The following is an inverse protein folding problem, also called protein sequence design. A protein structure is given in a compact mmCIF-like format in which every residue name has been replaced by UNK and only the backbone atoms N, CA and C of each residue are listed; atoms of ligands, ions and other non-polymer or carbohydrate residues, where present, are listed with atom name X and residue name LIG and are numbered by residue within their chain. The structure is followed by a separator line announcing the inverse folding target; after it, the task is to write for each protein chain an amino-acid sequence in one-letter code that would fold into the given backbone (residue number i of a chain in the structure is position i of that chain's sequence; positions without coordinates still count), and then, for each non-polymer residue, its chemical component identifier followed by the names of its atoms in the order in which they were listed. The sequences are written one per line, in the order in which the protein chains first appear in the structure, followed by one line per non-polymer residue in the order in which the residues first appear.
data_IF_570067203234
#
_entry.id   IF_570067203234
#
_cell.length_a   1.000
_cell.length_b   1.000
_cell.length_c   1.000
_cell.angle_alpha   90.00
_cell.angle_beta   90.00
_cell.angle_gamma   90.00
#
_symmetry.space_group_name_H-M   'P 1'
#
loop_
_entity.id
_entity.type
_entity.pdbx_description
1 polymer ?
#
# COMPACT_ATOMS: atom_id res chain seq x y z
N UNK A 1 -40.46 -4.31 -3.64
CA UNK A 1 -39.27 -4.14 -4.12
C UNK A 1 -39.42 -3.64 -6.03
N UNK A 2 -39.92 -4.10 -6.60
CA UNK A 2 -40.59 -3.74 -7.80
C UNK A 2 -40.95 -2.25 -8.10
N UNK A 3 -41.71 -2.26 -6.79
CA UNK A 3 -42.55 -0.72 -7.16
C UNK A 3 -41.26 0.47 -6.48
N UNK A 4 -39.90 0.28 -5.59
CA UNK A 4 -38.99 1.15 -5.80
C UNK A 4 -38.02 0.88 -6.95
N UNK A 5 -37.58 -0.28 -7.28
CA UNK A 5 -37.02 -0.24 -8.83
C UNK A 5 -37.64 0.99 -9.96
N UNK A 6 -39.09 0.74 -10.02
CA UNK A 6 -39.84 1.45 -11.03
C UNK A 6 -39.58 2.67 -10.63
N UNK A 7 -39.87 2.91 -9.61
CA UNK A 7 -39.72 4.36 -9.06
C UNK A 7 -38.25 5.04 -9.34
N UNK A 8 -36.69 4.56 -8.99
CA UNK A 8 -35.68 4.79 -9.78
C UNK A 8 -35.55 4.79 -11.01
N UNK A 9 -36.03 3.81 -11.66
CA UNK A 9 -35.88 4.48 -13.47
C UNK A 9 -36.61 5.17 -13.66
N UNK A 10 -37.51 6.12 -13.15
CA UNK A 10 -38.72 6.61 -13.77
C UNK A 10 -37.94 7.64 -13.41
N UNK A 11 -37.27 8.27 -12.22
CA UNK A 11 -36.54 9.53 -11.76
C UNK A 11 -35.38 9.31 -13.07
N UNK A 12 -34.43 8.49 -12.62
CA UNK A 12 -33.42 8.33 -13.97
C UNK A 12 -33.57 8.92 -15.06
N UNK A 13 -35.19 8.48 -15.21
CA UNK A 13 -34.99 9.10 -16.79
C UNK A 13 -35.48 10.54 -16.82
N UNK A 14 -36.26 10.88 -16.19
CA UNK A 14 -36.66 12.25 -15.82
C UNK A 14 -35.28 13.67 -15.55
N UNK A 15 -34.46 13.05 -14.85
CA UNK A 15 -33.41 13.85 -14.04
C UNK A 15 -31.94 13.33 -14.49
N UNK A 16 -32.04 13.26 -15.73
CA UNK A 16 -30.46 12.74 -16.15
C UNK A 16 -29.32 12.71 -15.76
N UNK A 17 -29.40 14.31 -16.35
CA UNK A 17 -28.48 14.92 -15.92
C UNK A 17 -27.85 15.45 -14.51
N UNK A 18 -28.64 15.84 -13.85
CA UNK A 18 -28.71 16.10 -12.25
C UNK A 18 -28.09 14.16 -11.57
N UNK A 19 -28.67 13.49 -11.93
CA UNK A 19 -28.68 12.16 -10.95
C UNK A 19 -27.24 11.85 -11.76
N UNK A 20 -26.91 11.65 -13.23
CA UNK A 20 -25.87 11.80 -13.85
C UNK A 20 -24.52 12.24 -12.82
N UNK A 21 -24.79 13.65 -13.13
CA UNK A 21 -23.33 14.47 -11.79
C UNK A 21 -23.36 14.01 -10.31
N UNK A 22 -24.22 13.70 -9.45
CA UNK A 22 -24.33 13.24 -8.34
C UNK A 22 -23.77 11.19 -7.85
N UNK A 23 -24.18 10.77 -9.24
CA UNK A 23 -23.74 9.57 -9.32
C UNK A 23 -22.30 9.42 -9.18
N UNK A 24 -21.39 10.09 -10.50
CA UNK A 24 -20.23 10.82 -10.90
C UNK A 24 -19.81 11.00 -9.84
N UNK A 25 -19.93 12.55 -8.96
CA UNK A 25 -19.22 12.63 -8.04
C UNK A 25 -19.05 11.66 -6.75
N UNK A 26 -20.52 10.88 -6.49
CA UNK A 26 -19.81 10.10 -5.23
C UNK A 26 -19.14 8.90 -5.86
N UNK A 27 -18.90 8.18 -7.39
CA UNK A 27 -18.09 6.84 -8.04
C UNK A 27 -16.83 7.52 -7.72
N UNK A 28 -16.22 9.03 -7.98
CA UNK A 28 -14.85 9.30 -8.08
C UNK A 28 -14.42 9.03 -6.46
N UNK A 29 -15.27 9.69 -5.72
CA UNK A 29 -14.59 10.07 -4.09
C UNK A 29 -14.58 8.75 -3.72
N UNK A 30 -15.42 7.62 -4.13
CA UNK A 30 -15.42 6.29 -3.26
C UNK A 30 -14.03 5.39 -3.95
N UNK A 31 -13.98 6.40 -5.36
CA UNK A 31 -12.39 5.63 -6.25
C UNK A 31 -11.26 6.17 -5.65
N UNK A 32 -11.58 7.79 -4.92
CA UNK A 32 -10.74 7.99 -4.38
C UNK A 32 -10.21 7.53 -3.19
N UNK A 33 -11.37 7.41 -2.06
CA UNK A 33 -10.93 6.97 -0.94
C UNK A 33 -10.49 5.78 -0.98
N UNK A 34 -10.67 4.42 -1.81
CA UNK A 34 -10.12 3.40 -2.54
C UNK A 34 -8.70 3.94 -2.34
N UNK A 35 -8.06 3.85 -3.32
CA UNK A 35 -6.86 4.49 -3.82
C UNK A 35 -5.88 5.07 -2.80
N UNK A 36 -6.46 6.22 -2.16
CA UNK A 36 -5.95 6.78 -1.03
C UNK A 36 -5.68 5.80 0.38
N UNK A 37 -6.71 4.95 0.42
CA UNK A 37 -6.61 3.80 1.36
C UNK A 37 -5.45 2.72 1.34
N UNK A 38 -5.60 2.62 0.34
CA UNK A 38 -4.57 1.59 -0.74
C UNK A 38 -2.63 1.73 -0.46
N UNK A 39 -2.93 3.06 -0.78
CA UNK A 39 -1.33 4.04 -0.18
C UNK A 39 -1.54 3.91 1.03
N UNK A 40 -2.33 3.74 2.10
CA UNK A 40 -2.42 4.39 3.47
C UNK A 40 -1.89 2.61 4.27
N UNK A 41 -2.33 1.81 3.29
CA UNK A 41 -2.20 0.21 3.80
C UNK A 41 -0.87 -0.35 3.46
N UNK A 42 -0.75 0.16 2.34
CA UNK A 42 1.31 -0.09 1.70
C UNK A 42 2.02 0.66 2.57
N UNK A 43 1.87 1.66 2.83
CA UNK A 43 2.88 2.26 3.80
C UNK A 43 2.62 1.83 5.17
N UNK A 44 1.46 1.54 6.12
CA UNK A 44 1.17 0.91 7.33
C UNK A 44 1.91 -0.38 7.59
N UNK A 45 1.89 -1.24 6.56
CA UNK A 45 2.44 -2.30 6.52
C UNK A 45 3.62 -2.81 5.66
N UNK A 46 4.15 -2.18 5.62
CA UNK A 46 5.81 -1.96 5.26
C UNK A 46 6.47 -2.90 5.95
N UNK A 47 7.35 -3.67 5.25
CA UNK A 47 8.33 -4.22 5.89
C UNK A 47 7.18 -5.60 7.03
N UNK A 48 6.07 -5.73 7.32
CA UNK A 48 5.19 -6.20 8.20
C UNK A 48 5.41 -7.99 7.92
N UNK A 49 5.92 -7.90 6.52
CA UNK A 49 4.85 -9.85 5.82
C UNK A 49 6.22 -10.88 6.31
N UNK A 50 7.49 -10.47 7.15
CA UNK A 50 8.56 -11.69 7.43
C UNK A 50 7.85 -11.99 9.34
N UNK A 51 8.46 -13.25 9.37
CA UNK A 51 7.83 -14.03 10.72
C UNK A 51 9.03 -12.85 11.41
N UNK A 52 8.28 -12.65 13.18
CA UNK A 52 8.92 -11.97 13.62
C UNK A 52 9.89 -10.29 13.51
N UNK A 53 9.00 -9.85 12.62
CA UNK A 53 9.66 -9.01 12.00
C UNK A 53 10.21 -7.76 12.74
N UNK A 54 9.86 -7.70 14.32
CA UNK A 54 10.16 -6.49 15.04
C UNK A 54 11.89 -7.49 16.19
N UNK A 55 12.12 -8.56 15.47
CA UNK A 55 13.07 -9.10 15.45
C UNK A 55 14.37 -8.88 14.58
N UNK A 56 14.09 -8.00 13.43
CA UNK A 56 14.88 -7.59 12.43
C UNK A 56 15.21 -6.09 12.31
N UNK A 57 16.69 -6.00 12.22
CA UNK A 57 16.92 -4.25 12.29
C UNK A 57 17.91 -4.07 11.48
N UNK A 58 17.79 -2.93 10.81
CA UNK A 58 19.03 -2.02 9.93
C UNK A 58 19.82 -2.03 11.38
N UNK A 59 21.00 -2.18 10.64
CA UNK A 59 22.19 -1.42 11.77
C UNK A 59 22.86 0.13 10.64
N UNK A 60 22.60 1.21 11.66
CA UNK A 60 22.70 2.60 11.19
C UNK A 60 24.35 3.38 11.78
N UNK A 61 24.80 3.73 10.86
CA UNK A 61 25.83 4.48 11.44
C UNK A 61 25.22 5.98 11.70
N UNK A 62 25.62 6.56 13.35
CA UNK A 62 25.27 8.17 13.46
C UNK A 62 26.63 8.24 13.49
N UNK A 63 26.65 9.83 13.16
CA UNK A 63 27.61 10.52 14.03
C UNK A 63 26.96 11.56 15.15
N UNK A 64 28.39 11.65 15.84
CA UNK A 64 28.23 12.67 17.28
C UNK A 64 26.95 14.21 16.51
N UNK A 65 27.51 14.59 15.56
CA UNK A 65 26.41 15.61 15.17
C UNK A 65 25.12 15.54 14.69
N UNK A 66 24.36 14.18 14.32
CA UNK A 66 23.44 13.40 14.31
C UNK A 66 23.31 13.07 13.11
N UNK A 67 24.43 13.34 12.55
CA UNK A 67 23.78 12.95 10.51
C UNK A 67 24.07 11.33 10.82
N UNK A 68 23.54 10.61 9.54
CA UNK A 68 23.17 9.04 10.19
C UNK A 68 23.52 8.91 8.48
N UNK A 69 23.97 7.25 8.45
CA UNK A 69 23.95 6.81 6.86
C UNK A 69 23.27 5.35 7.40
N UNK A 70 22.85 4.56 5.97
CA UNK A 70 22.35 3.52 6.40
C UNK A 70 23.52 2.09 5.61
N UNK A 71 24.46 2.96 5.11
CA UNK A 71 25.34 1.94 4.61
C UNK A 71 26.71 1.56 6.10
N UNK A 72 27.02 0.63 6.01
CA UNK A 72 28.15 0.44 6.45
C UNK A 72 29.71 -0.28 6.12
N UNK A 73 30.75 -0.11 6.70
CA UNK A 73 31.89 -0.99 6.38
C UNK A 73 31.68 -2.76 6.46
N UNK A 74 32.31 -2.97 5.52
CA UNK A 74 32.29 -5.06 5.74
C UNK A 74 33.19 -5.63 6.92
N UNK A 75 34.33 -4.79 7.58
CA UNK A 75 34.85 -5.32 8.40
C UNK A 75 34.39 -4.89 9.82
N UNK A 76 33.13 -3.81 9.69
CA UNK A 76 32.61 -3.52 11.20
C UNK A 76 31.61 -4.48 11.14
N UNK A 77 30.79 -4.89 10.52
CA UNK A 77 29.43 -5.87 10.35
C UNK A 77 29.80 -6.69 10.49
N UNK A 78 31.36 -7.25 9.82
CA UNK A 78 31.61 -8.75 10.35
C UNK A 78 31.95 -8.70 12.19
N UNK A 79 32.58 -7.88 12.52
CA UNK A 79 32.94 -7.69 13.69
C UNK A 79 31.61 -7.67 14.60
N UNK A 80 30.57 -6.94 14.42
CA UNK A 80 29.28 -6.44 14.94
C UNK A 80 28.78 -8.20 14.85
N UNK A 81 28.53 -8.72 13.97
CA UNK A 81 27.72 -10.20 13.77
C UNK A 81 28.25 -10.93 14.81
N UNK A 82 29.74 -10.85 15.03
CA UNK A 82 30.73 -11.81 15.85
C UNK A 82 30.58 -11.16 17.58
N UNK A 83 29.72 -10.21 18.19
CA UNK A 83 30.03 -9.48 19.29
C UNK A 83 28.98 -10.39 20.07
N UNK A 84 27.89 -10.71 19.87
CA UNK A 84 26.86 -11.01 20.94
C UNK A 84 26.00 -12.60 20.05
N UNK A 85 25.88 -14.01 21.25
CA UNK A 85 25.20 -14.76 20.89
C UNK A 85 23.53 -14.46 20.40
N UNK A 86 23.14 -13.38 20.76
CA UNK A 86 21.82 -12.67 20.69
C UNK A 86 21.73 -12.56 19.10
N UNK A 87 22.68 -12.48 18.49
CA UNK A 87 22.78 -12.35 16.87
C UNK A 87 22.30 -13.64 16.13
N UNK A 88 21.17 -13.50 15.95
CA UNK A 88 21.13 -14.92 15.20
C UNK A 88 21.56 -15.53 13.80
N UNK A 89 21.87 -13.94 13.13
CA UNK A 89 21.69 -14.32 11.92
C UNK A 89 22.45 -12.21 11.26
N UNK A 90 22.98 -12.50 10.40
CA UNK A 90 23.70 -11.42 10.19
C UNK A 90 23.67 -11.34 8.63
N UNK A 91 23.62 -9.79 7.83
CA UNK A 91 23.47 -10.06 6.45
C UNK A 91 24.01 -8.57 6.10
N UNK A 92 25.15 -8.51 4.97
CA UNK A 92 25.38 -7.35 4.49
C UNK A 92 24.69 -7.36 3.24
N UNK A 93 24.30 -6.40 2.62
CA UNK A 93 23.62 -6.48 0.88
C UNK A 93 23.84 -5.13 0.26
N UNK A 94 24.73 -5.39 -0.83
CA UNK A 94 25.38 -4.32 -1.76
C UNK A 94 23.91 -3.51 -2.54
N UNK A 95 23.73 -2.40 -2.22
CA UNK A 95 22.48 -1.99 -2.62
C UNK A 95 22.65 -1.45 -4.21
N UNK A 96 24.25 -1.12 -4.20
CA UNK A 96 23.90 -0.73 -5.54
C UNK A 96 24.38 -1.65 -6.65
N UNK A 97 23.61 -2.99 -6.34
CA UNK A 97 23.85 -4.03 -7.08
C UNK A 97 23.22 -3.63 -9.05
N UNK A 98 24.21 -3.89 -9.63
CA UNK A 98 23.44 -3.76 -11.38
C UNK A 98 22.79 -4.70 -11.95
N UNK A 99 22.79 -4.02 -13.06
CA UNK A 99 22.03 -4.94 -14.33
C UNK A 99 22.88 -5.66 -14.62
N UNK A 100 22.32 -7.51 -14.95
CA UNK A 100 23.34 -8.58 -15.15
C UNK A 100 22.68 -8.53 -16.38
N UNK A 101 23.75 -8.87 -17.48
CA UNK A 101 23.11 -8.72 -19.13
C UNK A 101 23.65 -10.50 -19.24
N UNK A 102 22.05 -11.31 -19.38
CA UNK A 102 22.64 -12.74 -19.90
C UNK A 102 21.54 -13.25 -20.43
N UNK A 103 21.71 -14.17 -21.13
CA UNK A 103 21.05 -15.47 -22.25
C UNK A 103 20.66 -16.81 -21.63
N UNK A 104 19.53 -16.93 -21.96
CA UNK A 104 19.14 -18.29 -21.49
C UNK A 104 18.84 -18.86 -22.98
N UNK A 105 19.42 -20.14 -22.87
CA UNK A 105 18.86 -20.83 -24.23
C UNK A 105 17.67 -22.08 -23.77
N UNK A 106 16.50 -21.76 -24.70
CA UNK A 106 15.30 -22.41 -24.57
C UNK A 106 15.01 -23.35 -25.84
N UNK A 107 14.76 -24.47 -26.03
CA UNK A 107 14.05 -25.43 -27.20
C UNK A 107 15.42 -24.66 -28.58
N UNK A 108 17.00 -24.59 -28.16
CA UNK A 108 17.96 -24.02 -29.42
C UNK A 108 17.86 -22.71 -29.20
N UNK A 109 16.71 -21.95 -29.39
CA UNK A 109 16.53 -20.49 -29.26
C UNK A 109 17.25 -19.51 -27.80
N UNK A 110 17.91 -18.90 -28.59
CA UNK A 110 18.64 -17.88 -27.09
C UNK A 110 18.32 -16.77 -27.26
N UNK A 111 17.98 -16.53 -25.90
CA UNK A 111 16.70 -15.18 -25.25
C UNK A 111 18.21 -14.34 -24.57
N UNK A 112 17.69 -13.25 -24.83
CA UNK A 112 18.68 -11.74 -23.96
C UNK A 112 18.05 -11.50 -23.16
N UNK A 113 18.23 -11.42 -21.62
CA UNK A 113 17.68 -10.10 -20.69
C UNK A 113 18.84 -9.39 -20.44
N UNK A 114 18.07 -8.27 -19.46
CA UNK A 114 18.36 -7.32 -18.82
C UNK A 114 17.90 -7.50 -17.32
N UNK A 115 18.24 -7.53 -16.02
CA UNK A 115 17.91 -7.83 -14.87
C UNK A 115 18.52 -7.44 -13.63
N UNK A 116 18.13 -6.91 -12.88
CA UNK A 116 18.62 -6.17 -11.91
C UNK A 116 19.23 -7.73 -10.74
N UNK A 117 20.15 -6.96 -9.75
CA UNK A 117 20.96 -8.58 -9.19
C UNK A 117 21.40 -7.47 -7.93
N UNK A 118 21.43 -8.44 -6.70
CA UNK A 118 21.99 -7.73 -5.31
C UNK A 118 22.88 -8.76 -4.98
N UNK A 119 23.95 -8.31 -4.54
CA UNK A 119 25.29 -9.35 -3.86
C UNK A 119 24.78 -8.93 -2.92
N UNK A 120 24.66 -10.28 -1.68
CA UNK A 120 24.38 -10.47 -0.21
C UNK A 120 25.29 -11.51 0.28
N UNK A 121 25.17 -11.59 1.64
CA UNK A 121 25.47 -12.49 2.66
C UNK A 121 24.96 -13.68 2.21
N UNK A 122 25.04 -14.91 2.95
CA UNK A 122 24.26 -16.27 2.46
C UNK A 122 23.82 -16.44 3.61
N UNK A 123 23.64 -15.90 5.07
CA UNK A 123 22.38 -15.46 6.14
C UNK A 123 21.10 -14.25 5.84
N UNK A 124 21.96 -13.73 4.44
CA UNK A 124 20.22 -13.07 3.95
C UNK A 124 18.85 -13.41 4.02
N UNK A 125 18.69 -14.76 3.88
CA UNK A 125 17.52 -15.94 3.82
C UNK A 125 17.37 -16.61 4.97
N UNK A 126 17.81 -16.17 6.22
CA UNK A 126 17.87 -16.57 7.67
C UNK A 126 17.48 -15.36 8.17
N UNK A 127 17.90 -14.22 7.58
CA UNK A 127 17.70 -12.61 8.08
C UNK A 127 15.74 -12.57 7.94
N UNK A 128 16.06 -12.42 6.44
CA UNK A 128 14.31 -12.28 5.62
C UNK A 128 13.32 -13.14 5.86
N UNK A 129 13.37 -14.47 6.02
CA UNK A 129 12.48 -15.59 5.99
C UNK A 129 11.83 -15.76 4.54
N UNK A 130 12.64 -16.71 3.74
CA UNK A 130 12.46 -16.92 2.25
C UNK A 130 11.54 -17.84 2.03
N UNK A 131 10.50 -17.62 1.43
CA UNK A 131 9.39 -18.72 1.15
C UNK A 131 9.95 -19.31 -0.29
N UNK A 132 11.09 -20.63 0.21
CA UNK A 132 11.43 -21.14 -1.67
C UNK A 132 10.28 -22.23 -1.95
N UNK A 133 9.68 -21.76 -3.31
CA UNK A 133 8.95 -23.01 -3.95
C UNK A 133 9.70 -23.84 -4.90
N UNK A 134 11.57 -23.65 -5.56
CA UNK A 134 11.99 -24.72 -5.66
C UNK A 134 13.59 -24.74 -5.29
N UNK A 135 14.41 -25.31 -4.94
CA UNK A 135 15.16 -25.37 -4.06
C UNK A 135 15.64 -25.35 -3.09
N UNK A 136 16.53 -24.32 -2.25
CA UNK A 136 16.62 -23.96 -0.61
C UNK A 136 18.01 -22.99 -0.70
N UNK A 137 17.84 -22.63 0.66
CA UNK A 137 18.56 -21.22 1.06
C UNK A 137 20.61 -21.73 0.67
N UNK A 138 20.80 -23.09 0.60
CA UNK A 138 22.19 -23.49 0.44
C UNK A 138 22.20 -22.54 -0.90
N UNK A 139 21.61 -22.61 -1.69
CA UNK A 139 22.32 -21.63 -3.30
C UNK A 139 23.08 -20.72 -2.78
N UNK A 140 23.14 -19.60 -2.25
CA UNK A 140 23.74 -18.30 -1.29
C UNK A 140 24.99 -18.82 -0.67
N UNK A 141 25.22 -20.38 -0.75
CA UNK A 141 26.32 -21.32 -0.28
C UNK A 141 27.98 -20.91 -1.43
N UNK A 142 27.11 -21.23 -2.46
CA UNK A 142 27.55 -21.25 -3.95
C UNK A 142 28.20 -20.18 -4.53
N UNK A 143 29.06 -19.91 -4.96
CA UNK A 143 29.40 -18.40 -5.80
C UNK A 143 28.96 -18.09 -7.18
N UNK A 144 28.36 -19.50 -7.85
CA UNK A 144 28.43 -20.05 -9.11
C UNK A 144 26.61 -19.83 -9.33
N UNK A 145 25.94 -19.70 -8.34
CA UNK A 145 24.79 -20.07 -7.78
C UNK A 145 23.65 -18.92 -7.53
N UNK A 146 23.08 -18.73 -8.01
CA UNK A 146 21.56 -17.34 -7.51
C UNK A 146 20.36 -17.46 -7.11
N UNK A 147 19.73 -17.19 -6.54
CA UNK A 147 18.33 -17.37 -6.57
C UNK A 147 17.50 -16.14 -7.51
N UNK A 148 16.45 -16.75 -7.45
CA UNK A 148 15.17 -15.94 -8.91
C UNK A 148 14.03 -15.89 -7.60
N UNK A 149 13.34 -14.61 -8.18
CA UNK A 149 12.00 -14.24 -7.31
C UNK A 149 11.28 -15.25 -8.75
N UNK A 150 9.77 -15.66 -8.49
CA UNK A 150 8.87 -16.19 -8.94
C UNK A 150 8.50 -15.75 -10.14
N UNK A 151 7.84 -14.59 -10.06
CA UNK A 151 7.67 -13.98 -11.15
C UNK A 151 9.13 -13.92 -12.49
N UNK A 152 10.21 -13.74 -11.83
CA UNK A 152 11.06 -13.69 -13.18
C UNK A 152 11.55 -15.25 -13.38
N UNK A 153 11.59 -15.79 -12.80
CA UNK A 153 11.55 -17.76 -12.72
C UNK A 153 10.57 -17.84 -14.24
N UNK A 154 9.27 -17.37 -13.98
CA UNK A 154 8.28 -17.33 -14.54
C UNK A 154 8.15 -16.73 -16.05
N UNK A 155 9.10 -15.49 -15.99
CA UNK A 155 9.85 -15.00 -17.10
C UNK A 155 10.70 -15.42 -18.26
N UNK A 156 11.67 -16.04 -17.49
CA UNK A 156 12.53 -16.78 -18.42
C UNK A 156 12.27 -18.18 -18.45
N UNK A 157 11.60 -19.10 -17.53
CA UNK A 157 11.34 -20.50 -18.07
C UNK A 157 10.03 -20.52 -18.03
N UNK A 158 8.88 -19.86 -18.05
CA UNK A 158 7.15 -20.31 -18.44
C UNK A 158 7.34 -20.98 -17.33
N UNK A 159 6.61 -22.07 -17.30
CA UNK A 159 5.97 -23.20 -16.70
C UNK A 159 7.03 -24.58 -16.00
N UNK A 160 8.44 -24.59 -16.49
CA UNK A 160 9.72 -25.17 -16.42
C UNK A 160 10.54 -25.30 -15.18
N UNK A 161 10.44 -25.81 -14.52
CA UNK A 161 11.54 -25.65 -12.94
C UNK A 161 12.86 -24.78 -13.73
N UNK A 162 12.90 -23.85 -12.99
CA UNK A 162 14.41 -23.16 -12.93
C UNK A 162 15.58 -23.44 -12.42
N UNK A 163 15.34 -24.39 -11.62
CA UNK A 163 17.12 -24.85 -10.50
C UNK A 163 17.49 -25.89 -11.68
N UNK A 164 18.81 -25.54 -12.09
CA UNK A 164 19.61 -26.51 -12.68
C UNK A 164 19.65 -25.46 -14.06
N UNK A 165 19.17 -24.26 -14.44
CA UNK A 165 19.28 -23.56 -15.19
C UNK A 165 20.52 -22.80 -15.41
N UNK A 166 20.82 -22.47 -16.59
CA UNK A 166 22.37 -21.53 -16.31
C UNK A 166 21.56 -20.53 -17.08
N UNK A 167 21.95 -19.04 -16.43
CA UNK A 167 22.30 -17.65 -17.08
C UNK A 167 23.43 -17.52 -17.08
N UNK A 168 23.56 -17.36 -19.14
CA UNK A 168 24.93 -17.45 -19.77
C UNK A 168 25.27 -16.12 -20.21
N UNK A 169 26.20 -15.51 -19.60
CA UNK A 169 27.09 -14.00 -19.91
C UNK A 169 27.14 -13.77 -20.85
N UNK A 170 27.88 -12.37 -21.85
CA UNK A 170 28.73 -12.30 -22.92
C UNK A 170 29.95 -13.21 -23.41
N UNK A 171 30.35 -13.05 -21.65
CA UNK A 171 32.44 -13.43 -21.42
C UNK A 171 31.67 -15.43 -21.71
N UNK A 172 31.13 -15.88 -21.34
CA UNK A 172 30.93 -17.43 -21.48
C UNK A 172 31.08 -17.97 -20.17
N UNK A 173 31.04 -16.25 -18.83
CA UNK A 173 30.42 -17.08 -17.56
C UNK A 173 29.12 -17.82 -17.45
N UNK A 174 28.86 -18.15 -16.71
CA UNK A 174 27.48 -18.59 -16.53
C UNK A 174 27.46 -18.94 -15.00
N UNK A 175 26.20 -18.13 -14.14
CA UNK A 175 25.65 -18.85 -13.21
C UNK A 175 24.30 -19.67 -13.20
N UNK A 176 23.90 -20.64 -12.50
CA UNK A 176 23.02 -21.40 -12.25
C UNK A 176 22.29 -21.09 -11.24
N UNK A 177 20.83 -21.34 -11.72
CA UNK A 177 19.45 -21.08 -10.73
C UNK A 177 19.50 -22.21 -9.69
N UNK A 178 19.66 -21.98 -8.62
CA UNK A 178 20.26 -22.67 -6.96
C UNK A 178 18.41 -23.17 -6.30
N UNK A 179 17.83 -22.04 -6.73
CA UNK A 179 16.61 -21.61 -6.15
C UNK A 179 15.47 -20.62 -6.62
N UNK A 180 14.43 -20.66 -6.94
CA UNK A 180 13.48 -19.97 -6.71
C UNK A 180 12.36 -19.42 -4.87
N UNK A 181 12.17 -18.14 -4.87
CA UNK A 181 11.75 -17.78 -4.21
C UNK A 181 10.35 -17.22 -4.26
N UNK A 182 9.12 -17.31 -3.55
CA UNK A 182 8.29 -16.65 -3.87
C UNK A 182 8.47 -14.82 -3.75
N UNK A 183 7.90 -14.29 -4.38
CA UNK A 183 7.91 -13.03 -4.95
C UNK A 183 7.44 -12.45 -3.18
N UNK A 184 8.08 -11.32 -2.66
CA UNK A 184 7.70 -10.58 -1.85
C UNK A 184 7.14 -9.56 -2.26
N UNK A 185 5.73 -9.31 -1.60
CA UNK A 185 5.07 -7.90 -1.12
C UNK A 185 5.77 -6.82 -1.86
N UNK A 186 4.97 -5.78 -2.88
CA UNK A 186 5.91 -4.60 -3.08
C UNK A 186 6.33 -3.99 -2.03
N UNK A 187 5.73 -3.38 -0.80
CA UNK A 187 5.78 -2.95 0.29
C UNK A 187 6.73 -3.76 1.19
N UNK A 188 8.32 -3.81 0.74
CA UNK A 188 9.02 -4.89 1.18
C UNK A 188 10.02 -4.07 1.39
N UNK A 189 11.44 -3.94 2.13
CA UNK A 189 12.57 -3.63 1.77
C UNK A 189 13.54 -4.79 1.00
N UNK A 190 13.03 -5.88 0.74
CA UNK A 190 13.77 -7.32 -0.13
C UNK A 190 13.02 -6.88 -1.45
N UNK A 191 13.62 -6.24 -2.17
CA UNK A 191 13.65 -6.26 -4.09
C UNK A 191 13.30 -7.79 -4.44
N UNK A 192 12.83 -8.07 -5.37
CA UNK A 192 12.18 -9.18 -5.99
C UNK A 192 13.52 -8.93 -7.56
N UNK A 193 14.80 -9.37 -6.56
CA UNK A 193 15.77 -9.90 -7.81
C UNK A 193 16.80 -10.35 -7.96
N UNK A 194 17.30 -11.03 -8.72
CA UNK A 194 18.88 -11.94 -8.89
C UNK A 194 19.32 -11.96 -7.31
N UNK A 195 19.50 -12.33 -6.47
CA UNK A 195 20.30 -12.83 -5.62
C UNK A 195 21.81 -13.59 -5.34
N UNK A 196 22.50 -13.09 -5.52
CA UNK A 196 23.58 -13.62 -5.49
C UNK A 196 25.23 -13.27 -4.11
N UNK A 197 25.70 -14.41 -4.23
CA UNK A 197 27.17 -14.70 -2.86
C UNK A 197 27.43 -13.47 -3.19
N UNK A 198 27.61 -12.60 -2.14
CA UNK A 198 29.15 -11.54 -2.03
C UNK A 198 30.22 -12.28 -2.21
N UNK A 199 31.41 -12.10 -3.17
CA UNK A 199 32.51 -12.74 -2.74
C UNK A 199 33.08 -12.50 -1.82
N UNK A 200 33.91 -13.81 -1.05
CA UNK A 200 34.15 -13.66 0.62
C UNK A 200 35.58 -12.99 0.51
N UNK A 201 36.41 -12.22 -0.40
CA UNK A 201 37.20 -11.77 -0.54
C UNK A 201 37.32 -10.14 -0.56
N UNK A 202 35.50 -10.02 -1.10
CA UNK A 202 35.80 -8.60 -1.49
C UNK A 202 35.67 -7.55 0.26
N UNK A 203 36.80 -6.86 0.13
CA UNK A 203 36.40 -5.87 0.95
C UNK A 203 36.68 -5.78 2.67
N UNK A 204 36.94 -7.47 3.02
CA UNK A 204 37.34 -8.01 4.11
C UNK A 204 38.08 -7.31 4.92
N UNK A 205 39.17 -6.15 4.41
CA UNK A 205 39.62 -5.73 5.03
C UNK A 205 39.76 -3.42 4.78
N UNK A 206 38.95 -3.52 4.04
CA UNK A 206 38.31 -2.54 3.78
C UNK A 206 37.98 -1.76 4.67
N UNK A 207 38.24 -0.52 5.58
CA UNK A 207 37.58 0.49 6.37
C UNK A 207 37.41 1.54 6.15
N UNK A 208 37.26 1.90 4.28
CA UNK A 208 37.05 3.26 3.88
C UNK A 208 36.29 2.54 2.84
N UNK A 209 35.82 1.48 2.65
CA UNK A 209 34.79 0.86 1.91
C UNK A 209 33.38 0.52 2.49
N UNK A 210 32.41 1.49 2.58
CA UNK A 210 31.23 2.40 3.19
C UNK A 210 30.35 2.14 1.92
N UNK A 211 29.66 0.42 2.00
CA UNK A 211 28.86 0.35 0.74
C UNK A 211 27.70 -0.73 0.62
N UNK A 212 27.86 -0.61 2.05
CA UNK A 212 26.70 -2.29 2.40
C UNK A 212 25.39 -1.76 3.62
N UNK A 213 24.61 -2.15 3.47
CA UNK A 213 23.19 -1.91 3.81
C UNK A 213 23.40 -3.44 5.23
N UNK A 214 22.76 -3.41 6.25
CA UNK A 214 23.68 -4.09 7.30
C UNK A 214 21.99 -4.53 7.96
N UNK A 215 22.03 -5.51 7.95
CA UNK A 215 20.56 -6.41 8.74
C UNK A 215 21.34 -7.54 9.90
N UNK A 216 20.24 -7.45 10.90
CA UNK A 216 20.46 -8.28 11.97
C UNK A 216 18.99 -9.16 12.23
N UNK A 217 19.06 -9.89 12.50
CA UNK A 217 18.11 -10.93 13.27
C UNK A 217 18.78 -11.13 14.80
N UNK A 218 18.07 -10.49 15.82
CA UNK A 218 18.32 -10.91 17.27
C UNK A 218 17.26 -11.97 17.58
N UNK A 219 17.43 -12.78 18.55
CA UNK A 219 16.73 -14.22 18.95
C UNK A 219 15.40 -12.86 20.20
N UNK A 220 15.42 -12.05 21.04
CA UNK A 220 14.65 -11.58 21.04
C UNK A 220 14.69 -10.02 21.10
N UNK A 221 13.81 -9.19 20.22
CA UNK A 221 13.98 -7.67 20.02
C UNK A 221 14.10 -6.76 21.56
N UNK A 222 14.19 -7.38 22.72
CA UNK A 222 14.56 -6.82 23.77
C UNK A 222 15.88 -6.41 23.56
N UNK A 223 16.59 -7.78 23.51
CA UNK A 223 18.18 -7.84 23.43
C UNK A 223 19.00 -6.87 22.73
N UNK A 224 18.35 -5.94 21.45
CA UNK A 224 18.72 -4.71 20.87
C UNK A 224 19.31 -3.65 22.11
N UNK A 225 18.74 -3.67 23.26
CA UNK A 225 19.18 -2.38 24.24
C UNK A 225 20.38 -3.09 25.03
N UNK A 226 21.33 -2.25 24.74
CA UNK A 226 22.83 -2.50 25.46
C UNK A 226 23.76 -3.65 24.40
N UNK A 227 22.92 -3.41 23.29
CA UNK A 227 23.66 -4.74 22.00
C UNK A 227 24.94 -3.93 21.77
N UNK A 228 24.80 -2.42 21.24
CA UNK A 228 26.08 -1.23 20.75
C UNK A 228 26.76 -0.80 21.64
N UNK A 229 26.77 -0.63 23.37
CA UNK A 229 27.29 -0.37 24.25
C UNK A 229 28.44 -1.62 24.65
N UNK A 230 27.86 -3.04 24.67
CA UNK A 230 28.71 -4.04 24.74
C UNK A 230 29.33 -4.25 23.80
N UNK A 231 29.09 -4.13 22.59
CA UNK A 231 30.09 -4.31 21.46
C UNK A 231 30.81 -3.80 21.87
N UNK A 232 30.81 -1.82 21.53
CA UNK A 232 31.76 -0.99 21.45
C UNK A 232 32.89 -1.16 22.89
N UNK A 233 32.51 -1.46 23.96
CA UNK A 233 33.15 -2.29 25.02
C UNK A 233 35.07 -2.95 25.17
N UNK A 234 34.26 -3.73 24.23
CA UNK A 234 35.39 -4.83 23.30
C UNK A 234 36.16 -4.43 22.15
N UNK A 235 35.03 -3.56 21.27
CA UNK A 235 35.60 -3.24 19.59
C UNK A 235 36.73 -2.04 19.72
N UNK A 236 37.69 -2.07 19.15
CA UNK A 236 38.89 -1.09 18.84
C UNK A 236 38.28 -0.55 17.63
N UNK A 237 37.79 1.05 18.13
CA UNK A 237 36.70 1.81 16.85
C UNK A 237 38.05 2.75 16.58
N UNK A 238 39.38 2.90 16.75
CA UNK A 238 40.37 3.28 16.10
C UNK A 238 40.00 3.27 14.03
N UNK A 239 40.03 1.88 13.52
CA UNK A 239 39.86 1.78 12.19
C UNK A 239 38.75 2.84 11.70
N UNK A 240 37.72 2.74 12.34
CA UNK A 240 36.67 3.56 11.93
C UNK A 240 36.66 4.65 12.75
N UNK A 241 36.99 5.50 13.82
CA UNK A 241 37.34 6.71 14.15
C UNK A 241 38.47 7.72 13.19
N UNK A 242 38.87 6.69 12.37
CA UNK A 242 39.90 7.60 11.35
C UNK A 242 39.34 8.08 10.23
N UNK A 243 37.77 7.37 9.90
CA UNK A 243 37.05 7.44 8.87
C UNK A 243 36.15 8.45 8.83
N UNK A 244 35.48 8.29 10.62
CA UNK A 244 33.98 9.15 10.78
C UNK A 244 34.00 9.69 12.70
N UNK A 245 35.20 9.99 12.76
CA UNK A 245 35.09 10.51 13.75
C UNK A 245 34.74 9.48 15.21
N UNK A 246 33.69 10.58 15.99
CA UNK A 246 32.88 10.07 16.95
C UNK A 246 31.87 9.39 16.34
N UNK A 247 31.36 8.19 16.44
CA UNK A 247 30.06 7.39 15.99
C UNK A 247 29.47 6.57 17.03
N UNK A 248 28.34 6.28 17.13
CA UNK A 248 27.58 4.99 17.26
C UNK A 248 26.66 4.49 16.63
N UNK A 249 26.20 2.97 17.02
CA UNK A 249 25.52 2.20 15.50
C UNK A 249 23.69 1.88 16.55
N UNK A 250 23.25 2.92 15.83
CA UNK A 250 21.76 2.41 15.76
C UNK A 250 21.00 1.13 15.35
N UNK A 251 20.62 0.43 16.31
CA UNK A 251 19.92 -0.82 15.81
C UNK A 251 17.84 0.19 15.48
N UNK A 252 17.64 0.13 14.30
CA UNK A 252 16.85 0.59 13.75
C UNK A 252 15.34 -0.43 13.34
N UNK A 253 14.49 -0.98 14.22
CA UNK A 253 13.83 -1.92 13.99
C UNK A 253 13.45 -1.99 12.64
N UNK A 254 12.66 -3.03 11.48
CA UNK A 254 13.12 -2.98 10.31
C UNK A 254 11.74 -2.45 9.96
N UNK A 255 10.24 -2.33 11.10
CA UNK A 255 8.97 -1.78 10.68
C UNK A 255 9.16 -0.08 10.31
N UNK A 256 10.06 0.43 11.32
CA UNK A 256 10.65 1.99 11.46
C UNK A 256 11.47 2.72 10.63
N UNK A 257 12.42 1.59 9.38
CA UNK A 257 13.12 1.85 8.54
C UNK A 257 12.11 2.90 7.50
N UNK A 258 11.26 2.26 7.07
CA UNK A 258 10.56 2.83 5.97
C UNK A 258 9.96 4.24 6.70
N UNK A 259 9.86 4.53 8.05
CA UNK A 259 9.60 5.97 8.53
C UNK A 259 10.87 6.69 9.25
N UNK A 260 12.15 6.27 9.41
CA UNK A 260 13.20 6.81 9.41
C UNK A 260 13.49 7.99 8.21
N UNK A 261 13.40 9.45 9.03
CA UNK A 261 14.07 10.34 7.64
C UNK A 261 15.66 10.45 7.95
N UNK A 262 16.41 11.51 6.99
CA UNK A 262 17.27 11.76 7.27
C UNK A 262 18.48 11.15 7.31
N UNK A 263 18.34 10.09 6.99
CA UNK A 263 19.13 9.09 6.61
C UNK A 263 19.79 8.99 5.43
N UNK A 264 21.18 9.14 4.79
CA UNK A 264 22.25 9.24 3.70
C UNK A 264 21.98 7.91 3.45
N UNK A 265 22.17 8.03 2.13
CA UNK A 265 22.43 6.32 1.33
C UNK A 265 21.24 5.43 1.75
N UNK A 266 20.45 5.70 1.76
CA UNK A 266 18.90 4.81 2.59
C UNK A 266 18.38 4.86 0.61
N UNK A 267 18.20 3.44 0.95
CA UNK A 267 17.40 3.06 -0.74
C UNK A 267 16.11 2.67 -0.15
N UNK A 268 15.81 2.11 0.74
CA UNK A 268 14.16 2.05 0.84
C UNK A 268 13.24 3.30 0.90
N UNK A 269 12.37 3.14 0.12
CA UNK A 269 10.98 3.85 -0.04
C UNK A 269 10.46 4.53 1.45
N UNK A 270 10.62 5.80 1.48
CA UNK A 270 10.33 6.40 2.90
C UNK A 270 8.96 7.23 2.99
N UNK A 271 7.91 7.09 3.87
CA UNK A 271 7.17 7.84 4.24
C UNK A 271 7.07 8.57 5.61
N UNK A 272 6.31 9.02 6.04
CA UNK A 272 6.31 9.52 7.53
C UNK A 272 4.50 9.04 7.88
N UNK A 273 4.79 9.15 8.95
CA UNK A 273 3.70 8.90 9.86
C UNK A 273 2.81 10.00 9.83
N UNK A 274 3.22 11.40 9.98
CA UNK A 274 2.63 12.66 9.27
C UNK A 274 1.20 12.40 7.89
N UNK A 275 2.31 11.82 6.89
CA UNK A 275 1.48 11.84 5.49
C UNK A 275 0.50 10.91 5.60
N UNK A 276 0.84 9.28 6.56
CA UNK A 276 -0.05 8.90 6.70
C UNK A 276 -1.66 9.79 7.16
N UNK A 277 -1.52 9.83 8.16
CA UNK A 277 -2.53 10.58 8.82
C UNK A 277 -3.44 11.60 8.23
N UNK A 278 -2.35 12.29 7.43
CA UNK A 278 -3.06 13.43 6.40
C UNK A 278 -3.72 13.03 5.64
N UNK A 279 -3.60 11.46 4.53
CA UNK A 279 -3.60 10.91 3.51
C UNK A 279 -5.45 10.12 4.29
N UNK A 280 -5.09 9.50 5.36
CA UNK A 280 -6.37 8.85 6.38
C UNK A 280 -7.63 10.01 6.35
N UNK A 281 -7.16 11.86 6.68
CA UNK A 281 -7.89 12.67 6.83
C UNK A 281 -8.30 12.89 6.01
N UNK A 282 -7.96 13.02 4.60
CA UNK A 282 -8.16 13.61 3.49
C UNK A 282 -9.54 12.27 2.73
N UNK A 283 -9.22 10.89 2.84
CA UNK A 283 -9.94 10.32 2.64
C UNK A 283 -11.22 9.98 2.97
N UNK A 284 -11.06 10.19 4.50
CA UNK A 284 -12.33 10.44 5.25
C UNK A 284 -13.59 11.66 4.35
N UNK A 285 -12.79 12.90 4.57
CA UNK A 285 -13.41 14.37 4.61
C UNK A 285 -13.65 13.95 3.10
N UNK A 286 -12.93 13.08 1.84
CA UNK A 286 -14.05 13.39 0.64
C UNK A 286 -14.56 12.45 0.43
N UNK A 287 -15.14 11.29 1.50
CA UNK A 287 -16.19 10.59 1.80
C UNK A 287 -17.47 11.80 2.07
N UNK A 288 -17.35 12.26 2.99
CA UNK A 288 -18.03 13.16 4.04
C UNK A 288 -18.47 14.44 2.63
N UNK A 289 -17.92 15.28 2.28
CA UNK A 289 -18.15 16.36 1.22
C UNK A 289 -19.14 15.51 0.20
N UNK A 290 -18.46 14.12 -0.64
CA UNK A 290 -19.67 13.48 -1.32
C UNK A 290 -20.36 13.44 -0.64
N UNK A 291 -21.22 13.23 0.36
CA UNK A 291 -22.51 12.50 1.22
C UNK A 291 -22.90 13.57 1.21
N UNK A 292 -22.22 15.09 1.76
CA UNK A 292 -22.89 16.21 1.82
C UNK A 292 -23.39 16.67 0.44
N UNK A 293 -23.00 17.01 -0.80
CA UNK A 293 -23.23 16.96 -1.89
C UNK A 293 -24.56 16.04 -2.24
N UNK A 294 -24.12 14.67 -2.55
CA UNK A 294 -25.86 13.94 -2.40
C UNK A 294 -26.97 14.92 -1.35
N UNK A 295 -26.66 14.95 -0.35
CA UNK A 295 -27.98 15.58 0.30
C UNK A 295 -28.19 17.05 -0.24
N UNK A 296 -27.69 17.69 0.09
CA UNK A 296 -28.00 19.02 -0.93
C UNK A 296 -28.59 18.82 -2.36
N UNK A 297 -27.99 17.75 -3.28
CA UNK A 297 -28.45 17.77 -4.60
C UNK A 297 -30.32 16.31 -4.88
N UNK A 298 -29.59 15.60 -3.18
CA UNK A 298 -31.39 15.08 -3.55
C UNK A 298 -32.83 15.77 -2.57
N UNK A 299 -31.95 16.76 -1.93
CA UNK A 299 -32.71 18.05 -1.76
C UNK A 299 -33.36 19.14 -2.52
N UNK A 300 -32.78 18.86 -3.03
CA UNK A 300 -32.68 20.43 -4.79
C UNK A 300 -33.75 19.88 -5.22
N UNK A 301 -34.15 18.36 -5.35
CA UNK A 301 -35.27 17.83 -6.52
C UNK A 301 -36.12 17.91 -6.09
N UNK A 302 -36.27 18.20 -4.29
CA UNK A 302 -37.97 18.18 -3.50
C UNK A 302 -39.09 18.68 -4.37
N UNK A 303 -38.62 19.85 -5.29
CA UNK A 303 -39.94 20.93 -5.89
C UNK A 303 -40.30 19.72 -7.04
N UNK A 304 -39.78 19.05 -7.34
CA UNK A 304 -40.25 18.13 -8.95
C UNK A 304 -40.67 16.43 -7.90
N UNK A 305 -40.39 16.29 -6.49
CA UNK A 305 -40.88 15.03 -6.08
C UNK A 305 -41.84 15.26 -5.64
N UNK A 306 -41.91 15.86 -4.67
CA UNK A 306 -43.43 16.54 -3.86
C UNK A 306 -44.42 16.41 -4.04
N UNK A 307 -44.98 16.78 -5.35
CA UNK A 307 -46.28 16.18 -5.89
C UNK A 307 -46.78 14.67 -5.67
N UNK A 308 -45.56 14.17 -6.16
CA UNK A 308 -45.88 12.44 -6.35
C UNK A 308 -45.97 12.29 -5.18
N UNK A 309 -45.03 12.39 -3.96
CA UNK A 309 -45.03 12.24 -2.36
C UNK A 309 -46.51 12.57 -1.82
N UNK A 310 -46.91 13.20 -1.87
CA UNK A 310 -48.26 14.00 -1.26
C UNK A 310 -49.43 13.36 -2.18
N UNK A 311 -49.38 12.72 -3.13
CA UNK A 311 -50.42 12.20 -3.63
C UNK A 311 -50.68 10.90 -2.78
N UNK A 312 -48.96 9.71 -3.03
CA UNK A 312 -49.03 8.85 -2.21
C UNK A 312 -49.41 8.98 -1.18
N UNK A 313 -49.24 9.90 -0.02
CA UNK A 313 -49.95 10.34 1.13
C UNK A 313 -51.41 10.68 1.22
N UNK A 314 -51.98 11.14 0.03
CA UNK A 314 -53.61 11.39 0.27
C UNK A 314 -53.88 9.71 -0.55
N UNK A 315 -53.07 9.25 -0.77
CA UNK A 315 -53.96 7.67 -1.31
C UNK A 315 -53.84 6.77 -0.19
N UNK A 316 -53.43 7.05 1.15
CA UNK A 316 -53.39 6.55 2.54
C UNK A 316 -51.98 5.77 2.31
N UNK A 317 -51.60 6.04 2.05
CA UNK A 317 -49.40 6.03 2.31
C UNK A 317 -49.17 6.47 3.51
N UNK A 318 -48.66 5.52 4.18
CA UNK A 318 -48.08 6.01 5.40
C UNK A 318 -46.56 6.62 5.17
N UNK A 319 -46.62 7.57 6.33
CA UNK A 319 -45.07 8.56 6.15
C UNK A 319 -44.10 8.01 6.48
N UNK A 320 -44.04 7.10 7.41
CA UNK A 320 -42.92 6.03 7.73
C UNK A 320 -42.20 4.92 6.27
N UNK A 321 -43.37 4.42 5.53
CA UNK A 321 -43.08 3.92 4.70
C UNK A 321 -42.40 4.97 3.13
N UNK A 322 -43.09 6.11 3.02
CA UNK A 322 -42.65 6.40 2.24
C UNK A 322 -40.99 7.52 2.27
N UNK A 323 -41.18 7.23 3.84
CA UNK A 323 -39.76 8.21 4.25
C UNK A 323 -38.56 6.87 4.28
N UNK A 324 -38.58 5.80 4.47
CA UNK A 324 -37.91 4.22 4.34
C UNK A 324 -37.57 3.84 2.59
N UNK A 325 -38.44 4.39 1.81
CA UNK A 325 -38.60 3.84 0.75
C UNK A 325 -37.36 5.33 -0.26
N UNK A 326 -37.79 6.57 0.43
CA UNK A 326 -36.66 7.46 -0.14
C UNK A 326 -35.26 7.45 0.55
N UNK A 327 -34.96 7.16 1.42
CA UNK A 327 -33.91 6.43 2.55
C UNK A 327 -33.29 4.90 1.29
N UNK A 328 -34.00 4.26 1.07
CA UNK A 328 -33.66 3.30 0.72
C UNK A 328 -32.97 3.32 -1.03
N UNK A 329 -33.72 4.07 -1.55
CA UNK A 329 -33.33 5.09 -2.63
C UNK A 329 -31.86 5.53 -2.49
N UNK A 330 -32.05 6.53 -1.59
CA UNK A 330 -30.16 7.09 -1.44
C UNK A 330 -29.49 5.39 -1.12
N UNK A 331 -29.80 5.16 -0.87
CA UNK A 331 -28.61 3.77 -0.08
C UNK A 331 -28.62 2.94 -1.61
N UNK A 332 -29.66 2.78 -2.42
CA UNK A 332 -29.47 1.95 -4.21
C UNK A 332 -28.40 2.86 -5.14
N UNK A 333 -28.65 4.26 -4.85
CA UNK A 333 -27.54 5.20 -6.10
C UNK A 333 -26.07 4.95 -5.16
N UNK A 334 -25.93 5.55 -3.73
CA UNK A 334 -24.61 4.97 -2.94
C UNK A 334 -23.69 4.04 -3.29
N UNK A 335 -24.77 2.27 -3.19
CA UNK A 335 -24.02 1.42 -3.86
C UNK A 335 -23.98 0.99 -5.42
N UNK A 336 -24.71 1.81 -6.07
CA UNK A 336 -24.76 1.80 -7.51
C UNK A 336 -23.30 2.76 -7.84
N UNK A 337 -23.06 3.94 -6.90
CA UNK A 337 -21.74 4.71 -7.47
C UNK A 337 -20.73 3.78 -7.19
N UNK A 338 -20.46 3.39 -5.90
CA UNK A 338 -19.65 2.76 -5.21
C UNK A 338 -19.16 1.38 -6.47
N UNK A 339 -19.93 1.01 -7.23
CA UNK A 339 -19.62 -0.86 -8.04
C UNK A 339 -19.06 0.46 -9.21
N UNK A 340 -19.31 1.75 -9.93
CA UNK A 340 -18.63 2.60 -10.64
C UNK A 340 -17.11 2.89 -10.53
N UNK A 341 -17.55 3.64 -9.15
CA UNK A 341 -16.12 3.54 -8.48
C UNK A 341 -14.84 2.78 -8.39
N UNK A 342 -15.09 1.27 -8.34
CA UNK A 342 -14.41 0.47 -8.39
C UNK A 342 -14.21 -0.22 -9.67
N UNK A 343 -14.62 0.07 -10.65
CA UNK A 343 -14.71 0.04 -12.31
C UNK A 343 -13.64 1.32 -12.30
N UNK A 344 -13.82 2.38 -11.85
CA UNK A 344 -12.92 3.45 -12.12
C UNK A 344 -11.39 3.01 -11.42
N UNK A 345 -11.36 2.60 -10.06
CA UNK A 345 -10.24 1.75 -9.64
C UNK A 345 -9.36 0.75 -10.71
N UNK A 346 -10.03 0.05 -11.06
CA UNK A 346 -9.88 -1.14 -12.46
C UNK A 346 -8.80 -0.20 -13.33
N UNK A 347 -9.65 0.73 -14.07
CA UNK A 347 -9.41 1.20 -15.02
C UNK A 347 -8.27 1.92 -14.47
N UNK A 348 -7.97 3.07 -13.74
CA UNK A 348 -6.27 3.75 -13.23
C UNK A 348 -5.37 2.84 -13.01
N UNK A 349 -5.80 1.27 -12.59
CA UNK A 349 -4.61 0.38 -12.48
C UNK A 349 -4.05 -0.19 -14.34
N UNK A 350 -4.96 0.56 -15.15
CA UNK A 350 -4.18 0.16 -16.36
C UNK A 350 -3.81 1.18 -17.28
N UNK A 351 -3.77 2.64 -16.45
CA UNK A 351 -3.32 3.64 -17.20
C UNK A 351 -1.67 3.87 -16.54
N UNK A 352 -0.49 4.97 -17.04
CA UNK A 352 0.08 5.49 -16.28
C UNK A 352 -0.15 6.29 -15.01
N UNK A 353 -1.32 6.24 -14.18
CA UNK A 353 -1.62 7.22 -12.59
C UNK A 353 -1.46 6.18 -12.14
N UNK A 354 -1.21 4.72 -12.38
CA UNK A 354 -0.76 3.56 -11.77
C UNK A 354 0.48 3.58 -10.90
N UNK A 355 1.40 4.25 -12.13
CA UNK A 355 3.39 4.63 -11.60
C UNK A 355 2.92 5.61 -10.55
N UNK A 356 2.10 6.46 -10.34
CA UNK A 356 2.52 7.57 -9.35
C UNK A 356 2.02 6.73 -7.73
N UNK A 357 1.42 5.41 -8.07
CA UNK A 357 1.28 4.68 -6.26
C UNK A 357 2.03 3.50 -6.29
N UNK A 358 2.35 3.76 -5.37
CA UNK A 358 3.34 2.55 -5.05
C UNK A 358 2.65 1.41 -4.24
N UNK A 359 1.59 1.65 -3.52
CA UNK A 359 0.30 0.27 -3.70
C UNK A 359 0.18 -0.48 -4.66
N UNK A 360 0.22 -1.80 -4.88
CA UNK A 360 -0.89 -2.32 -5.61
C UNK A 360 -2.08 -2.10 -5.94
N UNK A 361 -2.92 -1.47 -6.83
CA UNK A 361 -4.13 -1.13 -6.85
C UNK A 361 -4.56 -2.63 -7.74
N UNK A 362 -4.00 -3.61 -8.06
CA UNK A 362 -5.28 -4.93 -7.93
C UNK A 362 -6.38 -5.20 -6.53
N UNK A 363 -7.84 -4.96 -7.20
CA UNK A 363 -8.75 -4.90 -6.10
C UNK A 363 -8.54 -6.62 -5.29
N UNK A 364 -8.09 -7.34 -6.37
CA UNK A 364 -8.52 -9.01 -6.00
C UNK A 364 -7.13 -8.91 -4.01
N UNK A 365 -6.42 -8.24 -4.36
CA UNK A 365 -5.65 -8.13 -3.24
C UNK A 365 -5.79 -7.20 -1.65
N UNK A 366 -6.64 -6.78 -2.17
CA UNK A 366 -7.57 -5.77 -0.68
C UNK A 366 -8.96 -6.10 -0.74
N UNK A 367 -9.52 -7.17 -0.60
CA UNK A 367 -10.62 -8.07 0.00
C UNK A 367 -10.92 -6.89 0.95
N UNK A 368 -10.69 -6.57 2.24
CA UNK A 368 -10.37 -6.27 3.07
C UNK A 368 -11.06 -4.71 3.14
N UNK A 369 -10.40 -3.89 1.78
CA UNK A 369 -10.21 -2.69 1.93
C UNK A 369 -11.86 -2.49 1.00
N UNK A 370 -12.57 -3.92 0.23
CA UNK A 370 -13.27 -3.38 -0.80
C UNK A 370 -14.55 -3.87 -0.27
N UNK A 371 -14.48 -4.65 0.60
CA UNK A 371 -16.01 -4.78 1.69
C UNK A 371 -15.75 -3.40 2.61
N UNK A 372 -15.15 -2.90 3.31
CA UNK A 372 -14.80 -1.93 4.54
C UNK A 372 -15.87 -0.72 3.36
N UNK A 373 -15.41 -0.04 2.10
CA UNK A 373 -15.76 0.30 1.10
C UNK A 373 -17.18 0.46 1.15
N UNK A 374 -17.60 -1.13 0.67
CA UNK A 374 -19.53 -1.03 0.64
C UNK A 374 -19.71 -0.91 1.88
N UNK A 375 -19.07 -1.21 3.04
CA UNK A 375 -20.11 -0.95 3.90
C UNK A 375 -20.29 0.80 4.52
N UNK A 376 -18.67 1.62 4.24
CA UNK A 376 -19.08 2.83 4.00
C UNK A 376 -19.79 3.50 2.96
N UNK A 377 -20.41 3.30 1.63
CA UNK A 377 -20.80 3.07 0.79
C UNK A 377 -22.77 3.42 1.03
N UNK A 378 -22.95 2.24 2.13
CA UNK A 378 -24.12 1.82 2.70
C UNK A 378 -24.36 2.47 3.58
N UNK A 379 -23.79 3.08 4.30
CA UNK A 379 -23.89 4.58 5.54
C UNK A 379 -24.05 5.68 4.74
N UNK A 380 -23.14 6.34 4.01
CA UNK A 380 -23.32 7.49 3.03
C UNK A 380 -24.88 7.34 2.54
N UNK A 381 -24.70 6.01 1.40
CA UNK A 381 -26.60 5.99 1.20
C UNK A 381 -27.64 6.61 1.75
N UNK A 382 -27.30 6.04 3.20
CA UNK A 382 -28.41 6.23 4.25
C UNK A 382 -28.16 7.06 5.11
N UNK A 383 -27.30 7.95 5.65
CA UNK A 383 -27.41 9.16 6.40
C UNK A 383 -27.71 10.25 5.19
N UNK A 384 -26.77 10.34 4.15
CA UNK A 384 -27.30 11.51 2.97
C UNK A 384 -28.95 11.15 2.92
N UNK A 385 -29.30 10.09 2.97
CA UNK A 385 -31.34 10.25 2.40
C UNK A 385 -31.72 10.47 3.68
N UNK A 386 -31.45 9.96 5.08
CA UNK A 386 -32.21 10.78 5.81
C UNK A 386 -32.79 11.96 5.68
N UNK A 387 -32.04 13.04 6.00
CA UNK A 387 -32.44 14.48 5.95
C UNK A 387 -33.43 14.70 4.78
N UNK A 388 -33.04 14.08 2.90
CA UNK A 388 -33.67 14.62 2.42
C UNK A 388 -35.38 14.34 2.40
N UNK A 389 -35.51 12.92 3.00
CA UNK A 389 -36.52 12.09 3.25
C UNK A 389 -37.69 12.74 4.13
N UNK A 390 -37.19 12.93 5.28
CA UNK A 390 -37.79 13.80 6.15
C UNK A 390 -38.58 15.01 5.90
N UNK A 391 -37.50 16.17 5.08
CA UNK A 391 -37.69 17.45 4.32
C UNK A 391 -38.70 17.02 3.26
N UNK A 392 -38.69 16.36 2.43
CA UNK A 392 -39.85 15.86 1.58
C UNK A 392 -41.35 15.22 2.34
N UNK A 393 -41.43 14.79 3.07
CA UNK A 393 -42.64 14.59 3.66
C UNK A 393 -42.94 15.13 4.86
N UNK A 394 -42.10 16.43 5.22
CA UNK A 394 -42.60 17.29 6.24
C UNK A 394 -43.85 18.18 5.70
N UNK A 395 -44.17 18.16 4.31
CA UNK A 395 -45.29 18.94 3.40
C UNK A 395 -46.51 18.25 3.61
N UNK A 396 -47.43 19.12 4.13
CA UNK A 396 -49.02 18.86 4.11
C UNK A 396 -49.35 18.81 2.66
N UNK A 397 -50.26 17.88 2.33
CA UNK A 397 -50.89 17.56 1.07
C UNK A 397 -51.64 18.55 0.40
N UNK A 398 -52.40 19.31 1.49
CA UNK A 398 -53.55 20.44 1.21
C UNK A 398 -52.63 21.70 0.18
N UNK A 399 -51.34 22.40 0.86
CA UNK A 399 -51.10 23.43 0.43
C UNK A 399 -50.29 22.90 -1.10
N UNK A 400 -49.53 21.38 -1.44
CA UNK A 400 -49.00 21.16 -2.15
C UNK A 400 -50.13 21.55 -3.83
N UNK A 401 -51.34 20.80 -3.43
CA UNK A 401 -52.38 20.42 -4.43
C UNK A 401 -52.88 21.90 -4.84
N UNK A 402 -52.63 22.60 -3.84
CA UNK A 402 -53.37 24.13 -4.25
C UNK A 402 -52.35 24.80 -5.08
N UNK A 403 -50.90 24.26 -4.99
CA UNK A 403 -49.84 24.89 -6.20
C UNK A 403 -49.37 26.27 -5.40
N UNK A 404 -49.49 26.27 -4.59
CA UNK A 404 -48.72 27.97 -3.30
C UNK A 404 -47.44 26.74 -2.70
N UNK A 405 -46.12 26.78 -3.69
CA UNK A 405 -44.86 26.67 -3.22
C UNK A 405 -43.83 27.56 -2.27
N UNK A 406 -44.64 28.04 -1.71
CA UNK A 406 -43.61 28.92 0.18
C UNK A 406 -42.74 27.88 0.38
N UNK A 407 -41.35 28.13 -0.31
CA UNK A 407 -40.49 27.29 0.99
C UNK A 407 -40.36 27.82 2.40
N UNK A 408 -40.78 27.02 3.41
CA UNK A 408 -41.44 27.04 4.56
C UNK A 408 -40.36 28.08 5.09
N UNK A 409 -39.91 28.81 6.04
CA UNK A 409 -38.61 29.79 6.80
C UNK A 409 -37.85 28.64 7.22
N UNK A 410 -38.03 27.79 8.65
CA UNK A 410 -37.21 26.56 8.85
C UNK A 410 -36.53 26.23 7.63
N UNK A 411 -36.94 25.43 6.79
CA UNK A 411 -36.13 25.01 5.35
C UNK A 411 -35.20 25.64 4.83
N UNK A 412 -35.36 27.48 4.61
CA UNK A 412 -34.35 28.46 4.17
C UNK A 412 -33.71 28.40 5.06
N UNK A 413 -33.51 28.21 6.50
CA UNK A 413 -32.04 28.35 7.71
C UNK A 413 -31.20 26.81 7.41
N UNK A 414 -31.81 26.22 7.46
CA UNK A 414 -30.68 24.64 7.21
C UNK A 414 -30.46 24.80 5.72
N UNK A 415 -31.11 25.25 5.01
CA UNK A 415 -30.32 25.63 3.20
C UNK A 415 -28.97 26.35 3.23
N UNK A 416 -29.21 27.23 4.07
CA UNK A 416 -28.32 28.67 3.85
C UNK A 416 -26.82 27.71 4.82
N UNK A 417 -27.20 26.81 5.84
CA UNK A 417 -26.19 26.14 6.82
C UNK A 417 -25.03 25.38 5.90
N UNK A 418 -26.84 24.49 4.99
CA UNK A 418 -25.78 23.71 3.80
C UNK A 418 -25.04 23.60 3.07
N UNK A 419 -24.99 25.23 2.65
CA UNK A 419 -24.37 25.84 1.32
C UNK A 419 -23.32 26.90 1.30
N UNK A 420 -23.53 27.89 3.03
CA UNK A 420 -22.47 28.01 3.69
C UNK A 420 -21.74 28.23 3.87
#
# INVERSE_FOLDING_TARGET
MKTILRNLLSVLRRFKMAMLLNVLGLSIAFAAFILIMMQVEYDRNFDRGYTDTESIFRVEIIQNDGDGQAIVCRPLADAFIQSSPHIVAGTLVNPWGGALFFSVEENGERNSFKEQYVSVYPDFTKVFDFDFLEGNQSALEEPTSVLLPQSMAYKLFGNQSAVGKQLVFENGDKLTVGGVYKDFPRNSSVRNCIYQKMDPRENIQEWGNWNYEFYVRLDDPKNAEGLFENFAAHFDPTPVKEHWGGYHLRLNPLPDVHYTMGIQYDTTPKSSKQTLLVLFAIAIVIVVIAGINFTNFSTALTPMRIKSINTQKVLGGEESVIRLALILEAMFISVFSYFIGLLLVYMTGKTSIASLIDADITLSAHWGLVWLTALIAIATGIFSGIYPSYYMTSFPPALVLKGSFGLSPKGRQLRNVLIG
#
